data_IF_186937661153
#
_entry.id   IF_186937661153
#
_cell.length_a   1.000
_cell.length_b   1.000
_cell.length_c   1.000
_cell.angle_alpha   90.00
_cell.angle_beta   90.00
_cell.angle_gamma   90.00
#
_symmetry.space_group_name_H-M   'P 1'
#
loop_
_entity.id
_entity.type
_entity.pdbx_description
1 polymer ?
#
# COMPACT_ATOMS: atom_id res chain seq x y z
N UNK A 1 12.79 -3.22 -30.54
CA UNK A 1 12.90 -3.30 -29.02
C UNK A 1 11.66 -3.62 -28.17
N UNK A 2 11.90 -5.07 -28.18
CA UNK A 2 10.47 -5.53 -26.99
C UNK A 2 10.57 -5.23 -25.58
N UNK A 3 10.01 -3.87 -25.28
CA UNK A 3 10.19 -3.57 -24.10
C UNK A 3 8.99 -4.94 -23.20
N UNK A 4 9.93 -5.64 -22.63
CA UNK A 4 9.45 -7.04 -21.93
C UNK A 4 8.50 -6.33 -20.85
N UNK A 5 7.66 -6.19 -20.42
CA UNK A 5 6.68 -5.67 -19.70
C UNK A 5 7.10 -6.71 -18.52
N UNK A 6 7.96 -7.05 -17.92
CA UNK A 6 8.13 -7.90 -17.04
C UNK A 6 6.97 -7.41 -15.68
N UNK A 7 5.73 -8.04 -15.79
CA UNK A 7 4.64 -8.24 -14.99
C UNK A 7 5.03 -9.00 -13.53
N UNK A 8 5.93 -9.96 -14.17
CA UNK A 8 5.66 -10.68 -12.28
C UNK A 8 7.01 -10.02 -11.15
N UNK A 9 6.17 -10.27 -10.24
CA UNK A 9 6.42 -9.25 -8.85
C UNK A 9 7.84 -10.03 -8.37
N UNK A 10 8.30 -11.25 -8.76
CA UNK A 10 9.33 -11.53 -8.39
C UNK A 10 10.78 -11.18 -8.92
N UNK A 11 10.61 -10.90 -10.14
CA UNK A 11 11.62 -10.26 -11.05
C UNK A 11 11.63 -8.77 -11.40
N UNK A 12 10.90 -7.93 -10.78
CA UNK A 12 11.35 -6.21 -10.39
C UNK A 12 12.25 -5.99 -9.36
N UNK A 13 13.08 -5.21 -9.88
CA UNK A 13 13.74 -4.56 -9.13
C UNK A 13 13.48 -3.69 -8.09
N UNK A 14 14.15 -3.91 -6.44
CA UNK A 14 13.17 -3.36 -5.56
C UNK A 14 12.75 -2.06 -5.78
N UNK A 15 13.54 -1.08 -6.71
CA UNK A 15 13.16 0.16 -6.80
C UNK A 15 11.55 0.14 -7.45
N UNK A 16 11.49 -0.60 -8.58
CA UNK A 16 9.98 -0.76 -9.45
C UNK A 16 8.90 -1.56 -8.36
N UNK A 17 9.29 -2.15 -6.96
CA UNK A 17 8.23 -2.99 -6.43
C UNK A 17 8.43 -1.46 -4.80
N UNK A 18 9.27 -0.87 -4.89
CA UNK A 18 8.96 0.52 -4.49
C UNK A 18 8.00 1.54 -4.77
N UNK A 19 7.72 1.83 -6.25
CA UNK A 19 7.26 2.62 -6.99
C UNK A 19 5.47 2.64 -6.72
N UNK A 20 5.35 0.93 -7.01
CA UNK A 20 4.29 0.36 -7.12
C UNK A 20 3.20 -0.10 -5.44
N UNK A 21 4.32 0.11 -4.19
CA UNK A 21 3.76 0.36 -2.90
C UNK A 21 3.43 1.90 -2.94
N UNK A 22 4.49 2.26 -3.39
CA UNK A 22 4.28 4.23 -3.70
C UNK A 22 3.09 4.85 -3.97
N UNK A 23 2.08 4.12 -5.11
CA UNK A 23 0.75 4.09 -5.54
C UNK A 23 -0.17 3.46 -5.42
N UNK A 24 -0.07 2.19 -4.80
CA UNK A 24 -1.17 1.13 -5.03
C UNK A 24 -1.28 1.52 -3.33
N UNK A 25 -0.73 1.33 -2.13
CA UNK A 25 -1.01 1.74 -0.78
C UNK A 25 -2.07 2.94 -1.03
N UNK A 26 -1.34 4.25 -1.00
CA UNK A 26 -2.49 5.26 -1.24
C UNK A 26 -3.62 5.04 -1.88
N UNK A 27 -3.43 4.96 -2.56
CA UNK A 27 -4.50 4.22 -3.85
C UNK A 27 -5.67 3.51 -2.68
N UNK A 28 -5.20 2.44 -2.06
CA UNK A 28 -6.27 1.65 -1.49
C UNK A 28 -6.25 2.34 -0.08
N UNK A 29 -5.94 3.35 0.65
CA UNK A 29 -6.09 3.72 1.94
C UNK A 29 -7.02 4.63 1.24
N UNK A 30 -7.00 5.55 -0.27
CA UNK A 30 -8.08 6.25 -0.23
C UNK A 30 -9.32 5.87 -0.66
N UNK A 31 -9.19 4.47 -1.20
CA UNK A 31 -10.86 3.54 -1.60
C UNK A 31 -11.39 3.20 0.01
N UNK A 32 -10.81 2.97 0.68
CA UNK A 32 -11.19 2.51 2.18
C UNK A 32 -11.79 3.82 2.86
N UNK A 33 -11.34 5.35 2.63
CA UNK A 33 -11.79 6.38 3.39
C UNK A 33 -13.06 6.42 2.89
N UNK A 34 -13.16 6.65 1.37
CA UNK A 34 -14.08 6.16 0.60
C UNK A 34 -14.66 5.56 0.70
N UNK A 35 -14.80 4.49 0.48
CA UNK A 35 -15.80 2.98 0.85
C UNK A 35 -16.83 3.34 2.85
N UNK A 36 -15.65 3.77 3.30
CA UNK A 36 -15.99 4.44 4.62
C UNK A 36 -16.86 5.90 4.61
N UNK A 37 -17.35 6.30 3.95
CA UNK A 37 -17.27 8.17 3.75
C UNK A 37 -18.63 7.65 3.08
N UNK A 38 -19.70 6.35 2.23
CA UNK A 38 -20.43 6.32 1.84
C UNK A 38 -21.62 6.35 2.87
N UNK A 39 -22.35 6.59 3.05
CA UNK A 39 -23.70 6.23 3.79
C UNK A 39 -24.13 5.11 3.95
N UNK A 40 -23.72 4.19 4.41
CA UNK A 40 -23.94 2.70 4.72
C UNK A 40 -25.90 2.50 5.11
N UNK A 41 -26.64 1.96 4.80
CA UNK A 41 -27.93 1.87 5.07
C UNK A 41 -27.76 0.49 5.70
N UNK A 42 -26.51 0.39 6.07
CA UNK A 42 -26.05 -1.06 7.25
C UNK A 42 -25.78 -0.58 8.79
N UNK A 43 -26.53 -0.51 9.82
CA UNK A 43 -25.90 0.17 11.28
C UNK A 43 -24.71 -0.94 11.54
N UNK A 44 -24.66 -1.86 10.98
CA UNK A 44 -23.62 -2.85 11.31
C UNK A 44 -22.01 -2.05 11.23
N UNK A 45 -22.12 -1.19 10.00
CA UNK A 45 -20.78 -0.41 9.82
C UNK A 45 -20.70 0.94 9.91
N UNK A 46 -21.92 1.06 11.03
CA UNK A 46 -22.20 2.78 11.38
C UNK A 46 -21.16 2.73 13.08
N UNK A 47 -20.63 1.34 13.38
CA UNK A 47 -19.61 1.90 14.16
C UNK A 47 -18.46 1.95 14.65
N UNK A 48 -17.92 3.34 16.11
CA UNK A 48 -16.85 3.83 15.50
C UNK A 48 -15.56 3.19 15.56
N UNK A 49 -15.77 1.77 15.46
CA UNK A 49 -14.65 0.97 14.87
C UNK A 49 -14.35 0.63 13.56
N UNK A 50 -15.79 0.68 12.99
CA UNK A 50 -15.34 0.81 11.33
C UNK A 50 -15.05 1.98 10.91
N UNK A 51 -15.61 3.05 11.49
CA UNK A 51 -14.80 4.72 10.94
C UNK A 51 -13.86 5.13 11.38
N UNK A 52 -13.17 4.67 12.46
CA UNK A 52 -12.20 5.13 13.20
C UNK A 52 -11.05 4.24 13.18
N UNK A 53 -11.08 3.12 13.84
CA UNK A 53 -10.05 2.07 14.20
C UNK A 53 -9.75 1.35 12.82
N UNK A 54 -10.45 0.60 12.12
CA UNK A 54 -10.14 -0.21 10.72
C UNK A 54 -9.47 1.12 9.79
N UNK A 55 -9.72 2.52 9.02
CA UNK A 55 -8.53 3.45 8.71
C UNK A 55 -7.29 3.51 9.64
N UNK A 56 -7.17 3.93 10.55
CA UNK A 56 -6.36 4.49 11.36
C UNK A 56 -5.51 2.76 11.78
N UNK A 57 -5.50 1.59 11.69
CA UNK A 57 -4.80 0.22 11.51
C UNK A 57 -3.97 0.48 10.14
N UNK A 58 -5.61 0.35 8.93
CA UNK A 58 -5.04 0.34 7.96
C UNK A 58 -3.59 1.21 7.32
N UNK A 59 -3.67 2.69 7.96
CA UNK A 59 -2.46 3.44 7.56
C UNK A 59 -1.33 3.51 8.00
N UNK A 60 -1.53 2.59 9.36
CA UNK A 60 0.04 2.15 10.57
C UNK A 60 0.24 1.31 9.55
N UNK A 61 -0.61 0.07 8.71
CA UNK A 61 0.02 -0.99 8.14
C UNK A 61 1.11 -0.65 7.07
N UNK A 62 -0.29 0.15 5.99
CA UNK A 62 0.95 1.00 4.84
C UNK A 62 2.15 1.59 5.09
N UNK A 63 2.43 2.22 6.02
CA UNK A 63 3.62 3.08 6.56
C UNK A 63 4.58 1.91 6.57
N UNK A 64 3.86 0.79 7.77
CA UNK A 64 5.02 -0.14 8.37
C UNK A 64 5.55 -1.14 6.89
N UNK A 65 5.04 -1.32 6.64
CA UNK A 65 5.31 -1.83 4.67
C UNK A 65 6.03 -0.57 4.03
N UNK A 66 5.72 0.68 4.12
CA UNK A 66 6.05 1.61 2.98
C UNK A 66 7.79 1.57 3.98
N UNK A 67 7.79 1.84 5.16
CA UNK A 67 9.25 1.96 5.52
C UNK A 67 10.05 0.22 5.53
N UNK A 68 9.27 -0.30 5.63
CA UNK A 68 10.17 -2.02 5.34
C UNK A 68 10.50 -2.20 3.80
N UNK A 69 9.86 -1.43 2.63
CA UNK A 69 10.12 -1.71 1.28
C UNK A 69 11.27 -0.57 1.46
N UNK A 70 11.35 0.20 1.73
CA UNK A 70 12.14 1.28 2.01
C UNK A 70 13.62 1.20 2.29
N UNK A 71 13.80 0.26 3.13
CA UNK A 71 14.64 0.09 4.31
C UNK A 71 15.34 -1.58 3.25
N UNK A 72 14.31 -1.91 2.79
CA UNK A 72 14.85 -3.48 1.90
C UNK A 72 15.35 -2.74 0.43
N UNK A 73 15.23 -1.64 0.05
CA UNK A 73 15.10 -1.24 -1.12
C UNK A 73 16.91 -0.42 -0.37
N UNK A 74 17.13 0.13 0.09
CA UNK A 74 18.18 0.82 0.51
C UNK A 74 19.41 -0.37 0.92
N UNK A 75 19.03 -1.44 1.34
CA UNK A 75 19.98 -2.81 1.50
C UNK A 75 20.62 -3.33 0.02
N UNK A 76 19.08 -3.57 -0.68
CA UNK A 76 19.86 -3.96 -2.16
C UNK A 76 20.72 -2.69 -2.91
N UNK A 77 20.83 -1.29 -3.01
CA UNK A 77 21.55 -0.05 -3.18
C UNK A 77 22.74 -0.17 -2.71
N UNK A 78 23.23 -0.62 -1.11
CA UNK A 78 24.36 -0.80 -0.50
C UNK A 78 24.89 -2.03 -1.11
N UNK A 79 24.41 -2.64 -1.18
CA UNK A 79 24.87 -4.44 -1.67
C UNK A 79 25.41 -4.40 -2.93
N UNK A 80 24.85 -3.45 -3.86
CA UNK A 80 25.22 -3.01 -5.51
C UNK A 80 26.22 -2.36 -5.75
N UNK A 81 26.99 -1.54 -4.81
CA UNK A 81 27.72 -0.56 -4.53
C UNK A 81 28.60 -1.97 -4.04
#
# INVERSE_FOLDING_TARGET
MKKEYKIFYWELDARGKFIRSLWGHPLALAFLYWAISLPSERPIFDTVFMKVWLPLIATLVVLVDLVYLYRKWKKEEESKQ
#
